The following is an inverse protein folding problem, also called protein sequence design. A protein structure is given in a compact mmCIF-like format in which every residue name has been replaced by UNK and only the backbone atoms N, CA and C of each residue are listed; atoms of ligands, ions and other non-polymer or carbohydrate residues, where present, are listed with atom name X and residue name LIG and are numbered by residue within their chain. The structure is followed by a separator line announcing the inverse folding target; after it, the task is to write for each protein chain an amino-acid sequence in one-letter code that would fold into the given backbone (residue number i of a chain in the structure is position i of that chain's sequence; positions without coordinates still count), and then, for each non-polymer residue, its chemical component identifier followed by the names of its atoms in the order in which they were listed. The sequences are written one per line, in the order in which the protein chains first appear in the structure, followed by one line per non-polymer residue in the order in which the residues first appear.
data_IF_751652373231
#
_entry.id   IF_751652373231
#
_cell.length_a   1.000
_cell.length_b   1.000
_cell.length_c   1.000
_cell.angle_alpha   90.00
_cell.angle_beta   90.00
_cell.angle_gamma   90.00
#
_symmetry.space_group_name_H-M   'P 1'
#
loop_
_entity.id
_entity.type
_entity.pdbx_description
1 polymer ?
#
# COMPACT_ATOMS: atom_id res chain seq x y z
N UNK A 1 3.41 2.68 24.07
CA UNK A 1 3.34 1.78 22.69
C UNK A 1 2.24 1.32 21.67
N UNK A 2 2.39 1.66 20.88
CA UNK A 2 1.69 1.38 20.01
C UNK A 2 1.96 1.21 18.39
N UNK A 3 2.58 1.01 18.12
CA UNK A 3 3.59 1.16 16.62
C UNK A 3 2.91 0.32 15.50
N UNK A 4 1.85 0.26 15.38
CA UNK A 4 1.06 -0.18 13.93
C UNK A 4 1.38 -0.80 12.96
N UNK A 5 1.74 -1.63 12.11
CA UNK A 5 2.67 -1.76 10.64
C UNK A 5 1.53 -1.12 10.04
N UNK A 6 1.70 0.14 8.96
CA UNK A 6 1.21 0.46 8.07
C UNK A 6 1.91 -0.81 6.93
N UNK A 7 0.30 -1.78 6.92
CA UNK A 7 0.41 -2.05 5.68
C UNK A 7 0.14 -1.68 4.37
N UNK A 8 0.75 -1.74 3.71
CA UNK A 8 0.59 -0.79 2.27
C UNK A 8 -0.91 -0.89 1.71
N UNK A 9 -1.76 -0.35 1.62
CA UNK A 9 -2.59 -0.13 1.16
C UNK A 9 -3.36 -0.83 -0.24
N UNK A 10 -3.82 -1.71 -0.39
CA UNK A 10 -4.09 -2.01 -2.20
C UNK A 10 -4.80 -0.93 -2.74
N UNK A 11 -5.03 -1.00 -4.14
CA UNK A 11 -5.58 0.41 -4.54
C UNK A 11 -6.99 0.70 -4.55
N UNK A 12 -7.52 -1.02 -4.27
CA UNK A 12 -9.17 -1.02 -3.95
C UNK A 12 -9.14 0.22 -2.96
N UNK A 13 -8.66 -0.30 -1.49
CA UNK A 13 -8.66 0.38 -0.47
C UNK A 13 -8.52 1.46 -0.43
N UNK A 14 -7.35 2.31 -0.99
CA UNK A 14 -7.25 3.60 -0.99
C UNK A 14 -8.27 4.39 -1.63
N UNK A 15 -9.16 3.71 -3.30
CA UNK A 15 -10.16 4.57 -3.85
C UNK A 15 -11.49 4.11 -2.72
N UNK A 16 -11.56 3.06 -2.12
CA UNK A 16 -12.65 3.21 -1.20
C UNK A 16 -12.46 4.14 0.11
N UNK A 17 -11.44 4.32 0.72
CA UNK A 17 -10.79 5.08 1.66
C UNK A 17 -11.12 6.68 1.28
N UNK A 18 -10.53 7.12 0.55
CA UNK A 18 -10.72 9.12 -0.77
C UNK A 18 -12.21 8.79 -0.41
N UNK A 19 -12.75 8.15 -1.23
CA UNK A 19 -14.71 8.60 -1.24
C UNK A 19 -15.11 8.40 0.05
N UNK A 20 -14.95 7.62 0.49
CA UNK A 20 -15.29 7.52 2.16
C UNK A 20 -15.08 8.86 2.34
N UNK A 21 -13.80 9.16 2.52
CA UNK A 21 -13.51 10.49 3.51
C UNK A 21 -13.69 11.77 3.29
N UNK A 22 -14.07 11.56 1.63
CA UNK A 22 -14.26 13.34 0.36
C UNK A 22 -15.88 12.83 0.21
N UNK A 23 -16.17 12.04 0.48
CA UNK A 23 -17.77 11.48 -0.49
C UNK A 23 -17.88 11.72 -2.12
N UNK A 24 -16.65 11.31 -2.13
CA UNK A 24 -16.49 11.03 -3.80
C UNK A 24 -17.00 10.00 -4.21
N UNK A 25 -16.96 9.30 -5.93
CA UNK A 25 -17.23 8.53 -6.41
C UNK A 25 -15.87 8.06 -7.34
N UNK A 26 -14.48 8.13 -6.90
CA UNK A 26 -13.33 7.96 -7.60
C UNK A 26 -13.22 5.98 -8.26
N UNK A 27 -13.08 5.92 -9.50
CA UNK A 27 -13.31 4.94 -9.74
C UNK A 27 -11.92 4.22 -10.25
N UNK A 28 -10.98 5.01 -10.50
CA UNK A 28 -9.65 5.30 -10.72
C UNK A 28 -8.62 6.10 -10.14
N UNK A 29 -7.49 5.64 -9.70
CA UNK A 29 -6.39 6.25 -8.81
C UNK A 29 -6.11 7.58 -9.84
N UNK A 30 -5.48 7.28 -11.10
CA UNK A 30 -5.59 8.43 -11.71
C UNK A 30 -6.52 9.78 -11.81
N UNK A 31 -7.55 9.76 -11.81
CA UNK A 31 -8.69 11.18 -11.29
C UNK A 31 -7.94 11.84 -10.26
N UNK A 32 -6.89 11.30 -9.45
CA UNK A 32 -6.08 12.48 -8.02
C UNK A 32 -5.40 13.63 -8.83
N UNK A 33 -4.92 13.21 -10.35
CA UNK A 33 -4.20 14.05 -10.76
C UNK A 33 -5.15 15.57 -11.22
N UNK A 34 -6.06 15.96 -10.91
CA UNK A 34 -7.10 16.54 -11.07
C UNK A 34 -6.92 17.82 -9.84
N UNK A 35 -5.81 17.15 -8.60
CA UNK A 35 -5.68 18.25 -7.84
C UNK A 35 -6.46 18.71 -6.95
N UNK A 36 -8.09 18.30 -7.30
CA UNK A 36 -9.45 18.79 -6.51
C UNK A 36 -9.70 18.10 -4.94
N UNK A 37 -8.87 16.77 -4.89
CA UNK A 37 -9.33 15.84 -3.74
C UNK A 37 -8.51 16.00 -2.78
N UNK A 38 -6.73 16.60 -3.70
CA UNK A 38 -6.00 17.26 -1.86
C UNK A 38 -6.01 18.38 -1.83
N UNK A 39 -6.83 19.10 -2.61
CA UNK A 39 -7.60 20.48 -1.82
C UNK A 39 -8.35 20.14 -0.69
N UNK A 40 -9.50 19.30 -0.91
CA UNK A 40 -10.36 19.24 -0.38
C UNK A 40 -9.60 18.54 1.39
N UNK A 41 -8.53 17.25 1.29
CA UNK A 41 -8.01 17.08 2.15
C UNK A 41 -7.42 18.14 2.63
N UNK A 42 -6.40 18.58 2.37
CA UNK A 42 -6.03 20.18 3.00
C UNK A 42 -7.34 20.86 4.17
N UNK A 43 -8.13 21.18 3.15
CA UNK A 43 -8.69 22.00 3.88
C UNK A 43 -9.44 21.26 5.02
N UNK A 44 -9.77 19.98 4.72
CA UNK A 44 -10.08 19.34 6.16
C UNK A 44 -8.90 19.06 7.16
N UNK A 45 -8.02 19.00 6.27
CA UNK A 45 -7.03 17.88 7.59
C UNK A 45 -6.29 19.98 8.28
N UNK A 46 -6.27 21.25 7.73
CA UNK A 46 -6.19 22.07 8.01
C UNK A 46 -6.92 22.98 7.47
N UNK A 47 -8.40 24.01 7.54
CA UNK A 47 -9.50 24.83 7.71
C UNK A 47 -8.67 25.99 7.38
N UNK A 48 -8.85 26.52 6.26
CA UNK A 48 -8.68 27.42 6.19
C UNK A 48 -6.82 27.80 5.08
N UNK A 49 -6.84 26.78 5.13
CA UNK A 49 -4.75 26.50 4.29
C UNK A 49 -5.46 26.58 2.54
N UNK A 50 -6.64 26.45 2.58
CA UNK A 50 -6.90 26.18 0.89
C UNK A 50 -7.51 27.08 0.85
N UNK A 51 -7.31 27.87 -0.73
CA UNK A 51 -8.55 28.95 -1.35
C UNK A 51 -9.37 28.40 -2.23
N UNK A 52 -10.49 27.04 -0.86
CA UNK A 52 -11.69 26.19 -1.75
C UNK A 52 -12.02 26.43 -2.93
N UNK A 53 -12.53 28.49 -2.97
CA UNK A 53 -13.21 29.03 -3.50
C UNK A 53 -13.01 28.81 -5.20
N UNK A 54 -11.35 28.67 -5.23
CA UNK A 54 -10.77 28.98 -6.24
C UNK A 54 -10.09 27.63 -6.89
N UNK A 55 -10.98 26.60 -6.10
CA UNK A 55 -10.64 25.13 -6.52
C UNK A 55 -11.42 24.86 -7.71
N UNK A 56 -10.94 24.04 -8.65
CA UNK A 56 -11.99 23.15 -10.11
C UNK A 56 -11.91 22.06 -10.11
N UNK A 57 -13.07 21.60 -8.92
CA UNK A 57 -13.30 20.19 -8.64
C UNK A 57 -14.05 19.48 -10.01
N UNK A 58 -14.67 20.28 -11.02
CA UNK A 58 -14.98 19.42 -12.63
C UNK A 58 -14.16 19.54 -13.52
N UNK A 59 -12.71 19.51 -12.84
CA UNK A 59 -11.68 20.24 -13.77
C UNK A 59 -11.03 18.82 -14.74
N UNK A 60 -11.58 19.18 -16.37
CA UNK A 60 -10.90 18.17 -16.92
C UNK A 60 -9.68 18.17 -18.17
N UNK A 61 -9.12 19.22 -18.27
CA UNK A 61 -8.16 20.05 -18.81
C UNK A 61 -6.81 19.99 -17.58
N UNK A 62 -5.73 19.84 -18.51
CA UNK A 62 -4.22 19.71 -17.63
C UNK A 62 -4.13 20.98 -17.16
N UNK A 63 -4.40 22.16 -18.03
CA UNK A 63 -4.24 23.39 -17.35
C UNK A 63 -5.01 23.87 -16.05
N UNK A 64 -5.90 23.26 -15.90
CA UNK A 64 -7.16 23.11 -14.60
C UNK A 64 -6.28 22.58 -13.57
N UNK A 65 -5.95 21.17 -14.02
CA UNK A 65 -5.14 20.59 -12.88
C UNK A 65 -4.07 21.59 -12.41
N UNK A 66 -3.17 22.20 -13.05
CA UNK A 66 -1.99 22.80 -12.73
C UNK A 66 -2.40 23.95 -11.98
N UNK A 67 -3.94 24.20 -11.89
CA UNK A 67 -4.13 25.87 -11.02
C UNK A 67 -4.42 24.99 -10.01
N UNK A 68 -5.36 23.68 -9.68
CA UNK A 68 -5.47 23.22 -8.89
C UNK A 68 -4.26 22.89 -8.14
N UNK A 69 -3.25 22.17 -8.43
CA UNK A 69 -1.83 21.82 -7.80
C UNK A 69 -1.37 23.37 -7.37
N UNK A 70 -1.28 24.34 -8.06
CA UNK A 70 -0.68 25.76 -7.43
C UNK A 70 -1.76 26.19 -5.67
N UNK A 71 -2.87 25.78 -6.05
CA UNK A 71 -3.51 25.80 -4.56
C UNK A 71 -2.74 25.14 -3.69
N UNK A 72 -2.90 23.63 -3.90
CA UNK A 72 -2.18 22.85 -3.24
C UNK A 72 -1.08 23.06 -2.78
N UNK A 73 0.03 23.30 -3.13
CA UNK A 73 1.19 23.61 -2.79
C UNK A 73 1.39 25.25 -2.43
N UNK A 74 0.26 26.13 -2.47
CA UNK A 74 0.33 27.69 -1.81
C UNK A 74 -0.17 27.21 0.13
N UNK A 75 -1.12 26.05 -0.06
CA UNK A 75 -1.78 25.27 1.47
C UNK A 75 -0.12 24.74 2.08
N UNK A 76 0.50 23.95 1.53
CA UNK A 76 1.41 23.13 2.00
C UNK A 76 2.21 23.97 2.66
N UNK A 77 2.86 25.38 1.47
CA UNK A 77 3.68 26.33 1.93
C UNK A 77 3.69 27.33 3.04
N UNK A 78 1.76 27.36 3.25
CA UNK A 78 1.06 27.94 4.76
C UNK A 78 1.03 26.96 5.73
N UNK A 79 1.03 26.37 5.43
CA UNK A 79 1.51 25.02 6.64
C UNK A 79 2.98 24.11 6.74
N UNK A 80 4.11 24.66 6.44
CA UNK A 80 5.67 24.56 6.75
C UNK A 80 5.22 23.11 5.83
N UNK A 81 4.89 23.07 5.32
CA UNK A 81 5.07 21.13 4.39
C UNK A 81 6.25 21.37 3.44
N UNK A 82 7.32 21.03 3.78
CA UNK A 82 8.58 20.93 2.51
C UNK A 82 8.61 20.05 1.70
N UNK A 83 7.78 19.10 1.80
CA UNK A 83 7.25 18.17 0.43
C UNK A 83 7.25 18.36 -0.77
N UNK A 84 7.93 18.19 -1.63
CA UNK A 84 7.87 18.97 -2.72
C UNK A 84 6.82 18.17 -3.79
N UNK A 85 5.95 18.98 -4.56
CA UNK A 85 5.07 18.29 -4.93
C UNK A 85 4.99 17.81 -6.25
N UNK A 86 5.34 16.91 -7.24
CA UNK A 86 5.91 16.53 -8.81
C UNK A 86 4.81 16.89 -9.86
N UNK A 87 4.19 18.25 -9.49
CA UNK A 87 3.28 18.74 -10.70
C UNK A 87 3.18 18.14 -11.88
N UNK A 88 4.10 18.41 -12.70
CA UNK A 88 4.46 18.22 -14.27
C UNK A 88 3.92 16.57 -14.40
N UNK A 89 4.38 15.30 -13.73
CA UNK A 89 4.05 14.37 -13.06
C UNK A 89 2.73 13.77 -13.18
N UNK A 90 2.13 14.42 -12.08
CA UNK A 90 0.68 14.32 -11.75
C UNK A 90 -0.30 14.43 -12.21
N UNK A 91 0.04 15.85 -12.84
CA UNK A 91 -0.94 16.23 -13.73
C UNK A 91 -1.26 15.73 -15.60
N UNK A 92 -0.23 14.60 -15.98
CA UNK A 92 -0.14 13.46 -16.86
C UNK A 92 -1.61 12.33 -16.56
N UNK A 93 -1.87 12.45 -15.14
CA UNK A 93 -2.63 11.09 -15.20
C UNK A 93 -2.21 9.59 -15.01
N UNK A 94 -0.76 9.48 -14.96
CA UNK A 94 -0.39 8.51 -15.16
C UNK A 94 -0.31 7.42 -13.60
N UNK A 95 -0.75 6.13 -13.70
CA UNK A 95 -0.70 5.46 -12.32
C UNK A 95 -0.18 6.20 -11.45
N UNK A 96 1.42 5.42 -12.14
CA UNK A 96 2.61 4.89 -11.04
C UNK A 96 2.98 6.36 -10.44
N UNK A 97 2.84 7.44 -11.08
CA UNK A 97 3.51 8.55 -10.44
C UNK A 97 2.25 9.24 -9.28
N UNK A 98 1.09 9.40 -9.79
CA UNK A 98 -0.26 9.28 -8.75
C UNK A 98 0.10 8.66 -7.43
N UNK A 99 0.03 6.98 -8.03
CA UNK A 99 -0.19 6.15 -6.83
C UNK A 99 0.84 6.47 -5.63
N UNK A 100 2.20 6.07 -6.11
CA UNK A 100 3.46 7.09 -5.21
C UNK A 100 2.90 8.43 -4.49
N UNK A 101 2.62 9.05 -4.96
CA UNK A 101 2.16 10.52 -4.08
C UNK A 101 1.34 10.31 -3.67
N UNK A 102 0.70 9.71 -3.76
CA UNK A 102 -0.67 9.11 -2.36
C UNK A 102 -0.40 8.71 -1.72
N UNK A 103 0.26 7.05 -1.27
CA UNK A 103 0.54 6.13 -0.66
C UNK A 103 2.28 6.57 -0.15
N UNK A 104 2.16 7.69 -0.06
CA UNK A 104 3.77 7.79 0.69
C UNK A 104 3.37 7.39 2.11
N UNK A 105 4.11 6.30 2.98
CA UNK A 105 4.51 6.20 3.97
C UNK A 105 4.42 7.24 4.81
N UNK A 106 3.38 6.80 6.01
CA UNK A 106 3.76 7.96 7.32
C UNK A 106 4.91 8.14 7.91
N UNK A 107 5.86 7.25 7.53
CA UNK A 107 7.06 7.11 8.28
C UNK A 107 8.04 7.81 7.07
N UNK A 108 8.13 7.63 6.04
CA UNK A 108 9.13 8.46 5.61
C UNK A 108 8.75 9.55 5.07
N UNK A 109 7.00 10.21 5.72
CA UNK A 109 7.35 11.14 5.32
C UNK A 109 8.08 12.31 6.99
N UNK A 110 8.39 11.52 7.28
CA UNK A 110 8.81 12.00 8.90
C UNK A 110 10.36 11.90 9.01
N UNK A 111 10.55 11.10 8.02
CA UNK A 111 12.35 11.06 8.21
C UNK A 111 13.13 12.11 7.16
N UNK A 112 11.90 13.00 6.27
CA UNK A 112 12.56 13.79 5.28
C UNK A 112 13.16 15.49 6.32
N UNK A 113 12.57 15.00 7.79
CA UNK A 113 12.60 16.50 8.28
C UNK A 113 13.53 16.55 9.36
N UNK A 114 14.42 15.79 9.13
CA UNK A 114 16.00 15.97 9.90
C UNK A 114 17.46 16.65 9.31
N UNK A 115 16.73 17.84 8.66
CA UNK A 115 18.42 19.05 8.52
C UNK A 115 17.34 20.79 9.31
N UNK A 116 18.20 20.96 10.31
CA UNK A 116 18.54 22.31 10.73
C UNK A 116 18.06 23.08 10.32
N UNK A 117 17.00 23.70 11.35
CA UNK A 117 17.19 25.12 11.61
C UNK A 117 17.30 25.36 13.11
N UNK A 118 18.62 25.41 14.01
CA UNK A 118 18.65 26.26 14.93
C UNK A 118 18.40 27.37 14.73
N UNK A 119 17.02 28.25 15.11
CA UNK A 119 16.96 29.68 15.25
C UNK A 119 16.83 29.74 16.96
N UNK A 120 17.82 30.79 17.48
CA UNK A 120 18.02 30.81 18.48
C UNK A 120 17.30 32.67 18.37
N UNK A 121 15.99 31.92 19.75
CA UNK A 121 15.20 33.23 20.11
C UNK A 121 16.08 33.22 21.13
N UNK A 122 16.69 34.49 21.50
CA UNK A 122 17.19 35.58 22.61
C UNK A 122 15.93 36.00 23.40
N UNK A 123 16.12 35.58 24.98
CA UNK A 123 15.53 35.98 25.37
C UNK A 123 15.33 36.55 26.58
N UNK A 124 15.79 37.54 27.20
CA UNK A 124 16.70 38.31 28.57
C UNK A 124 16.15 37.46 29.60
N UNK A 125 16.67 37.60 30.89
CA UNK A 125 17.12 36.96 32.02
C UNK A 125 16.06 38.03 32.72
N UNK A 126 15.61 37.80 34.07
CA UNK A 126 15.02 37.91 35.17
C UNK A 126 14.73 36.98 36.48
N UNK A 127 15.29 35.69 36.95
CA UNK A 127 15.17 36.05 38.22
C UNK A 127 15.84 34.19 39.36
N UNK A 128 16.32 34.95 40.53
CA UNK A 128 17.42 34.32 41.22
C UNK A 128 16.55 33.16 42.10
N UNK A 129 17.90 32.13 41.81
CA UNK A 129 18.23 31.19 43.06
C UNK A 129 16.85 30.81 44.24
N UNK A 130 17.09 28.43 44.50
CA UNK A 130 17.54 28.41 45.09
C UNK A 130 17.63 26.90 45.01
N UNK A 131 18.97 26.13 45.05
CA UNK A 131 18.39 24.37 45.62
C UNK A 131 18.71 24.39 46.51
N UNK A 132 19.48 22.94 47.23
CA UNK A 132 19.47 21.71 46.63
C UNK A 132 19.43 20.53 47.49
N UNK A 133 19.48 19.22 47.14
CA UNK A 133 19.95 18.13 47.52
C UNK A 133 18.95 17.57 48.16
N UNK A 134 19.19 15.78 47.30
CA UNK A 134 20.23 14.76 47.57
C UNK A 134 19.87 13.01 46.90
N UNK A 135 20.83 12.60 46.58
CA UNK A 135 21.29 11.08 46.73
C UNK A 135 19.75 10.02 47.22
N UNK A 136 20.34 8.68 46.39
CA UNK A 136 21.52 7.71 45.92
C UNK A 136 21.08 6.04 45.95
N UNK A 137 21.24 5.79 45.23
CA UNK A 137 22.09 4.36 45.18
C UNK A 137 20.97 3.01 45.32
N UNK A 138 21.00 2.40 45.47
CA UNK A 138 21.68 1.35 44.25
C UNK A 138 21.11 -0.49 43.95
N UNK A 139 21.51 -0.87 42.59
CA UNK A 139 21.40 -2.16 42.59
C UNK A 139 22.05 -3.45 44.04
N UNK A 140 21.73 -4.21 44.20
CA UNK A 140 22.69 -5.58 43.50
C UNK A 140 21.81 -6.77 43.86
N UNK A 141 22.29 -8.23 42.73
CA UNK A 141 22.55 -9.07 42.47
C UNK A 141 22.22 -10.35 43.13
N UNK A 142 21.52 -11.53 42.77
CA UNK A 142 21.80 -12.71 41.61
C UNK A 142 21.72 -14.09 42.59
N UNK A 143 21.81 -15.39 42.05
CA UNK A 143 21.17 -16.43 42.53
C UNK A 143 21.95 -17.51 42.80
N UNK A 144 20.99 -18.69 43.48
CA UNK A 144 21.67 -20.11 43.50
C UNK A 144 20.36 -20.94 43.30
N UNK A 145 20.11 -21.54 42.93
CA UNK A 145 20.08 -22.78 42.65
C UNK A 145 19.10 -24.20 43.49
N UNK A 146 18.40 -25.32 43.05
CA UNK A 146 19.11 -26.56 42.85
C UNK A 146 18.40 -27.56 41.91
N UNK A 147 18.57 -28.47 41.23
CA UNK A 147 18.00 -30.19 41.18
C UNK A 147 16.54 -30.21 41.17
N UNK A 148 16.02 -31.74 40.42
CA UNK A 148 16.71 -32.56 40.18
C UNK A 148 15.40 -33.77 39.76
N UNK A 149 15.85 -34.44 38.82
CA UNK A 149 15.39 -35.55 38.38
C UNK A 149 14.31 -36.16 37.03
N UNK A 150 14.84 -36.86 36.28
CA UNK A 150 15.55 -38.28 36.16
C UNK A 150 14.67 -38.68 34.73
N UNK A 151 15.68 -38.80 33.97
CA UNK A 151 15.79 -40.34 33.13
C UNK A 151 15.11 -41.26 32.88
N UNK A 152 14.51 -42.02 31.70
CA UNK A 152 14.81 -42.99 30.45
C UNK A 152 13.84 -43.46 30.10
N UNK A 153 14.14 -43.96 28.63
CA UNK A 153 12.94 -43.91 27.43
C UNK A 153 12.78 -45.32 26.85
N UNK A 154 11.63 -45.76 26.56
CA UNK A 154 11.47 -46.84 25.86
C UNK A 154 10.79 -46.58 24.52
N UNK A 155 11.88 -47.42 23.41
CA UNK A 155 11.90 -47.95 22.05
C UNK A 155 10.43 -49.18 22.00
N UNK A 156 10.24 -49.32 20.85
CA UNK A 156 9.59 -50.55 20.48
C UNK A 156 9.18 -50.08 18.75
N UNK A 157 10.01 -50.68 17.96
CA UNK A 157 9.49 -50.63 16.17
C UNK A 157 9.04 -51.56 15.48
N UNK A 158 7.96 -50.86 15.21
CA UNK A 158 7.09 -51.96 13.95
C UNK A 158 7.50 -51.47 13.27
N UNK A 159 8.05 -52.65 12.38
CA UNK A 159 8.35 -52.96 11.05
C UNK A 159 6.45 -53.58 10.35
N UNK A 160 6.15 -52.86 9.80
CA UNK A 160 4.91 -53.51 8.70
C UNK A 160 5.51 -52.75 7.09
N UNK A 161 5.68 -54.26 6.85
CA UNK A 161 6.24 -54.10 5.09
C UNK A 161 4.77 -54.41 4.18
N UNK A 162 4.41 -53.36 3.51
CA UNK A 162 3.29 -53.71 2.21
C UNK A 162 3.73 -52.66 1.08
N UNK A 163 4.22 -53.35 -0.33
CA UNK A 163 4.41 -53.18 -1.37
C UNK A 163 4.75 -51.94 -1.79
N UNK A 164 5.72 -51.81 -2.27
CA UNK A 164 5.68 -50.74 -3.37
C UNK A 164 5.68 -51.05 -4.98
N UNK A 165 4.00 -50.09 -5.08
CA UNK A 165 3.36 -50.68 -6.29
C UNK A 165 1.88 -50.52 -6.60
N UNK A 166 1.78 -48.93 -7.18
CA UNK A 166 0.66 -48.15 -6.91
C UNK A 166 -0.09 -47.53 -5.77
N UNK A 167 0.87 -46.16 -5.93
CA UNK A 167 0.68 -44.67 -5.53
C UNK A 167 1.04 -43.80 -5.41
N UNK A 168 1.82 -43.66 -6.61
CA UNK A 168 2.36 -42.24 -6.68
C UNK A 168 1.76 -41.72 -7.74
N UNK A 169 0.97 -42.48 -8.59
CA UNK A 169 0.17 -41.58 -9.87
C UNK A 169 -1.24 -40.70 -9.68
N UNK A 170 -1.56 -40.70 -8.17
CA UNK A 170 -2.78 -39.84 -7.89
C UNK A 170 -2.52 -39.19 -7.04
N UNK A 171 -1.02 -39.25 -6.28
CA UNK A 171 -1.06 -37.97 -5.63
C UNK A 171 -0.19 -37.24 -6.68
N UNK A 172 0.26 -37.32 -7.53
CA UNK A 172 1.39 -36.28 -9.23
C UNK A 172 -0.48 -35.74 -9.68
N UNK A 173 -1.21 -36.50 -9.66
CA UNK A 173 -2.20 -36.25 -11.03
C UNK A 173 -2.85 -35.22 -9.86
N UNK A 174 -3.10 -34.86 -8.85
CA UNK A 174 -3.66 -34.58 -7.52
C UNK A 174 -2.92 -32.85 -7.41
N UNK A 175 -1.34 -33.20 -7.51
CA UNK A 175 -0.53 -31.95 -7.49
C UNK A 175 -0.65 -31.33 -8.68
N UNK A 176 -0.98 -31.63 -10.01
CA UNK A 176 -0.49 -31.00 -11.13
C UNK A 176 -2.42 -30.71 -10.85
N UNK A 177 -3.44 -31.16 -10.98
CA UNK A 177 -4.94 -30.71 -10.87
C UNK A 177 -4.75 -29.35 -9.81
N UNK A 178 -3.70 -29.00 -8.97
CA UNK A 178 -4.08 -28.24 -7.81
C UNK A 178 -3.27 -26.81 -8.68
N UNK A 179 -2.02 -27.38 -9.02
CA UNK A 179 -1.50 -26.35 -10.39
C UNK A 179 -2.01 -25.72 -11.54
N UNK A 180 -2.82 -26.36 -11.99
CA UNK A 180 -4.09 -26.16 -13.27
C UNK A 180 -4.80 -25.17 -12.13
N UNK A 181 -5.28 -25.72 -11.49
CA UNK A 181 -6.64 -24.73 -10.58
C UNK A 181 -5.79 -23.31 -10.18
N UNK A 182 -4.21 -23.07 -9.65
CA UNK A 182 -3.82 -21.98 -9.36
C UNK A 182 -3.38 -20.67 -10.76
N UNK A 183 -3.32 -21.55 -11.60
CA UNK A 183 -2.69 -21.20 -12.97
C UNK A 183 -4.10 -20.66 -13.35
N UNK A 184 -4.74 -21.60 -13.42
CA UNK A 184 -6.70 -20.80 -13.67
C UNK A 184 -6.87 -19.37 -13.09
N UNK A 185 -6.83 -19.11 -11.53
CA UNK A 185 -7.31 -18.78 -10.96
C UNK A 185 -6.37 -17.49 -10.76
N UNK A 186 -4.82 -17.68 -11.27
CA UNK A 186 -3.52 -16.65 -11.85
C UNK A 186 -4.47 -15.71 -12.59
N UNK A 187 -4.38 -16.48 -14.56
CA UNK A 187 -5.33 -16.09 -15.41
C UNK A 187 -6.54 -15.15 -15.53
N UNK A 188 -7.45 -15.82 -14.82
CA UNK A 188 -8.64 -15.08 -14.44
C UNK A 188 -8.74 -13.81 -13.65
N UNK A 189 -7.62 -13.75 -12.50
CA UNK A 189 -7.34 -12.23 -12.43
C UNK A 189 -6.37 -11.41 -12.45
N UNK A 190 -5.61 -12.00 -13.74
CA UNK A 190 -5.10 -11.20 -14.61
C UNK A 190 -6.05 -10.59 -15.87
N UNK A 191 -6.73 -11.17 -16.18
CA UNK A 191 -8.06 -11.35 -17.48
C UNK A 191 -8.65 -9.92 -16.45
N UNK A 192 -9.31 -9.99 -15.12
CA UNK A 192 -9.67 -8.64 -14.22
C UNK A 192 -9.62 -7.74 -14.50
N UNK A 193 -7.76 -7.89 -14.23
CA UNK A 193 -7.18 -6.57 -14.37
C UNK A 193 -6.80 -5.65 -15.83
N UNK A 194 -6.64 -6.66 -16.58
CA UNK A 194 -6.82 -6.13 -18.28
C UNK A 194 -8.17 -5.46 -18.68
N UNK A 195 -9.39 -5.81 -17.79
CA UNK A 195 -10.73 -5.78 -18.34
C UNK A 195 -10.88 -4.10 -17.40
N UNK A 196 -10.44 -3.83 -16.21
CA UNK A 196 -10.16 -2.68 -15.35
C UNK A 196 -9.68 -1.54 -16.20
N UNK A 197 -8.73 -1.89 -16.64
CA UNK A 197 -7.64 -1.11 -17.45
C UNK A 197 -7.79 -1.02 -18.87
N UNK A 198 -9.10 -1.53 -19.66
CA UNK A 198 -9.03 -1.33 -20.58
C UNK A 198 -9.19 -0.22 -21.67
N UNK A 199 -9.99 0.93 -20.65
CA UNK A 199 -9.88 2.52 -21.23
C UNK A 199 -8.41 3.15 -21.42
N UNK A 200 -7.34 2.59 -21.29
CA UNK A 200 -6.12 3.72 -21.00
C UNK A 200 -5.46 3.52 -22.59
N UNK A 201 -5.94 2.49 -23.61
CA UNK A 201 -5.16 2.11 -25.04
C UNK A 201 -3.96 1.91 -24.88
N UNK A 202 -3.14 0.92 -23.85
CA UNK A 202 -1.73 0.78 -23.50
C UNK A 202 -1.95 -0.56 -24.50
N UNK A 203 -0.64 -0.12 -24.92
CA UNK A 203 -0.48 -1.42 -25.88
C UNK A 203 0.36 -2.29 -25.19
N UNK A 204 0.69 -2.27 -23.91
CA UNK A 204 1.07 -3.56 -23.47
C UNK A 204 0.00 -4.30 -22.84
N UNK A 205 -0.94 -3.90 -22.42
CA UNK A 205 -2.51 -4.46 -22.06
C UNK A 205 -3.34 -5.17 -23.30
N UNK A 206 -3.21 -4.35 -24.52
CA UNK A 206 -3.31 -5.12 -25.77
C UNK A 206 -2.93 -6.25 -25.71
N UNK A 207 -1.10 -6.48 -25.69
CA UNK A 207 -0.42 -7.28 -26.26
C UNK A 207 -0.36 -8.28 -24.95
N UNK A 208 -1.20 -8.32 -23.49
CA UNK A 208 -1.70 -9.06 -22.66
C UNK A 208 -2.83 -9.83 -22.64
N UNK A 209 -3.89 -9.23 -23.14
CA UNK A 209 -5.38 -9.31 -23.97
C UNK A 209 -5.01 -10.44 -24.85
N UNK A 210 -4.06 -9.90 -25.77
CA UNK A 210 -4.08 -10.98 -27.00
C UNK A 210 -2.92 -12.53 -26.44
N UNK A 211 -2.52 -12.17 -25.81
CA UNK A 211 -1.32 -13.41 -25.09
C UNK A 211 -2.62 -14.16 -24.25
N UNK A 212 -3.54 -13.40 -23.76
CA UNK A 212 -4.36 -14.21 -22.30
C UNK A 212 -5.89 -15.45 -23.96
N UNK A 213 -6.21 -14.71 -24.41
CA UNK A 213 -6.78 -15.42 -25.44
C UNK A 213 -6.39 -15.48 -26.76
N UNK A 214 -4.74 -16.27 -26.31
CA UNK A 214 -4.15 -16.78 -27.71
C UNK A 214 -4.89 -18.62 -27.11
N UNK A 215 -5.37 -18.66 -28.48
CA UNK A 215 -5.64 -20.05 -28.55
C UNK A 215 -4.63 -21.01 -29.12
N UNK A 216 -3.94 -21.94 -28.33
CA UNK A 216 -3.24 -22.89 -28.94
C UNK A 216 -3.79 -23.73 -30.20
N UNK A 217 -3.88 -23.33 -31.36
CA UNK A 217 -4.37 -24.23 -32.32
C UNK A 217 -4.64 -25.62 -32.16
N UNK A 218 -5.76 -26.05 -31.68
CA UNK A 218 -5.72 -27.70 -31.16
C UNK A 218 -6.53 -27.99 -30.21
N UNK A 219 -6.97 -26.89 -29.24
CA UNK A 219 -8.33 -27.53 -28.67
C UNK A 219 -9.81 -27.06 -29.47
N UNK A 220 -10.05 -27.67 -29.80
CA UNK A 220 -11.64 -27.71 -30.19
C UNK A 220 -12.40 -27.43 -29.42
N UNK A 221 -13.16 -27.17 -28.50
CA UNK A 221 -14.45 -27.02 -27.38
C UNK A 221 -15.25 -28.07 -28.31
N UNK A 222 -15.41 -29.36 -27.85
CA UNK A 222 -17.09 -30.36 -28.51
C UNK A 222 -17.57 -29.37 -28.04
N UNK A 223 -18.47 -29.04 -29.18
CA UNK A 223 -19.85 -28.66 -29.55
C UNK A 223 -21.14 -29.10 -28.17
N UNK A 224 -21.83 -28.37 -27.53
CA UNK A 224 -22.39 -28.84 -26.67
C UNK A 224 -23.63 -29.32 -27.67
N UNK A 225 -23.35 -30.78 -27.33
CA UNK A 225 -24.85 -31.37 -28.47
C UNK A 225 -25.92 -30.65 -28.11
N UNK A 226 -26.06 -30.12 -30.09
CA UNK A 226 -27.63 -30.17 -29.84
C UNK A 226 -28.47 -31.27 -29.73
N UNK A 227 -28.91 -31.87 -28.84
CA UNK A 227 -29.86 -33.08 -28.44
C UNK A 227 -31.01 -32.93 -29.42
N UNK A 228 -31.87 -33.52 -30.40
CA UNK A 228 -32.74 -34.62 -31.17
C UNK A 228 -32.53 -35.38 -31.55
#
# INVERSE_FOLDING_TARGET
SMSVTSDNLSRRDVLAWINASLQLNLTKIKQLCSGAAYCQFMDMLFPGSIALRKVKFQAKLEHEYIQNFNIVQAGFKRMGVDKIIPVDKLVKGKFQDNFEFFSVDPVAARQGQEKAVASSLVAPALNKLMKPLSSSSAAPQRPISTQRTTSIPKAGPGVARKDPGVGNRDDEAADLMHQVNVLKLTLSNIELICQENEGENDPVLQRIVDVLYATDEGFVIPDKGEQY
#
